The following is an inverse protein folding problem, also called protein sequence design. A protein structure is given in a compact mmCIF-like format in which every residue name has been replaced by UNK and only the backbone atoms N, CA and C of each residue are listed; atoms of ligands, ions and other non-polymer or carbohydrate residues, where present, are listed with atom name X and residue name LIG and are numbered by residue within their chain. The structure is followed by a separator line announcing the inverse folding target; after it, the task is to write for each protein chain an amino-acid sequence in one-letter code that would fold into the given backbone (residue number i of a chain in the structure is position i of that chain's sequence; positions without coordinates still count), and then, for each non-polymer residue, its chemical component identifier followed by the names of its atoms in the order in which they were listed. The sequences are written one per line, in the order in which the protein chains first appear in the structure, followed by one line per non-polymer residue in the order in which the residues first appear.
data_IF_671795077727
#
_entry.id   IF_671795077727
#
_cell.length_a   1.000
_cell.length_b   1.000
_cell.length_c   1.000
_cell.angle_alpha   90.00
_cell.angle_beta   90.00
_cell.angle_gamma   90.00
#
_symmetry.space_group_name_H-M   'P 1'
#
loop_
_entity.id
_entity.type
_entity.pdbx_description
1 polymer ?
#
# COMPACT_ATOMS: atom_id res chain seq x y z
N UNK A 1 -24.72 30.18 -0.51
CA UNK A 1 -23.87 29.25 -0.90
C UNK A 1 -22.97 28.12 -0.22
N UNK A 2 -23.18 27.39 0.60
CA UNK A 2 -22.02 26.85 1.41
C UNK A 2 -20.98 26.48 0.51
N UNK A 3 -20.00 26.95 0.47
CA UNK A 3 -18.66 26.19 -0.02
C UNK A 3 -17.94 24.83 1.02
N UNK A 4 -18.28 23.72 -0.48
CA UNK A 4 -18.32 22.59 0.10
C UNK A 4 -16.99 22.34 0.68
N UNK A 5 -16.80 22.41 2.31
CA UNK A 5 -15.71 21.88 3.10
C UNK A 5 -15.54 20.84 2.87
N UNK A 6 -14.22 20.26 2.32
CA UNK A 6 -13.49 19.31 1.66
C UNK A 6 -13.97 18.24 3.12
N UNK A 7 -13.48 16.80 2.87
CA UNK A 7 -13.34 15.85 3.75
C UNK A 7 -12.54 15.67 4.90
N UNK A 8 -13.43 15.31 6.14
CA UNK A 8 -12.02 14.94 7.09
C UNK A 8 -12.00 14.04 6.89
N UNK A 9 -10.57 13.36 7.05
CA UNK A 9 -9.62 11.98 6.23
C UNK A 9 -9.19 11.87 8.12
N UNK A 10 -9.22 10.15 7.82
CA UNK A 10 -8.77 9.44 9.15
C UNK A 10 -8.20 8.50 8.13
N UNK A 11 -6.22 8.47 8.30
CA UNK A 11 -5.71 7.22 7.42
C UNK A 11 -5.14 6.36 8.55
N UNK A 12 -5.34 5.41 8.71
CA UNK A 12 -4.52 4.39 10.19
C UNK A 12 -3.66 3.54 8.95
N UNK A 13 -2.50 3.38 9.65
CA UNK A 13 -1.54 2.77 9.52
C UNK A 13 -0.86 3.25 7.83
N UNK A 14 -0.54 4.69 8.26
CA UNK A 14 -1.13 5.56 6.95
C UNK A 14 0.24 5.53 6.28
N UNK A 15 1.98 4.80 6.00
CA UNK A 15 2.77 4.97 5.75
C UNK A 15 3.40 6.01 5.24
N UNK A 16 3.79 6.18 4.03
CA UNK A 16 3.94 7.76 3.48
C UNK A 16 2.81 8.48 2.98
N UNK A 17 1.56 8.31 3.59
CA UNK A 17 0.53 9.02 3.06
C UNK A 17 0.54 8.68 1.32
N UNK A 18 0.49 7.81 0.91
CA UNK A 18 -0.26 7.14 -0.55
C UNK A 18 -1.70 7.75 -0.37
N UNK A 19 -2.01 7.51 0.76
CA UNK A 19 -4.05 8.31 0.79
C UNK A 19 -4.24 9.36 0.51
N UNK A 20 -2.92 10.89 0.31
CA UNK A 20 -3.66 11.90 0.40
C UNK A 20 -3.23 11.89 -1.15
N UNK A 21 -1.99 11.18 -1.83
CA UNK A 21 -1.77 11.10 -3.28
C UNK A 21 -3.06 10.96 -3.91
N UNK A 22 -3.81 9.67 -3.77
CA UNK A 22 -4.84 9.43 -4.51
C UNK A 22 -5.84 10.15 -4.50
N UNK A 23 -6.09 10.92 -3.01
CA UNK A 23 -7.51 11.57 -2.99
C UNK A 23 -7.01 12.91 -3.66
N UNK A 24 -5.85 13.41 -4.21
CA UNK A 24 -5.15 14.48 -4.49
C UNK A 24 -5.58 14.08 -6.73
N UNK A 25 -4.95 13.12 -6.56
CA UNK A 25 -5.41 12.41 -8.34
C UNK A 25 -6.80 12.37 -8.44
N UNK A 26 -7.69 12.24 -7.49
CA UNK A 26 -9.10 11.77 -7.62
C UNK A 26 -9.86 13.21 -7.60
N UNK A 27 -9.15 14.27 -7.57
CA UNK A 27 -9.62 15.54 -7.35
C UNK A 27 -10.66 15.51 -5.53
N UNK A 28 -10.29 14.79 -5.22
CA UNK A 28 -11.36 15.04 -3.89
C UNK A 28 -10.42 15.70 -3.40
N UNK A 29 -11.64 17.05 -2.73
CA UNK A 29 -11.29 18.07 -1.64
C UNK A 29 -11.12 17.80 -0.61
N UNK A 30 -9.65 17.88 0.56
CA UNK A 30 -9.37 17.37 1.77
C UNK A 30 -9.66 18.45 2.27
N UNK A 31 -10.15 18.50 3.86
CA UNK A 31 -10.30 19.68 4.93
C UNK A 31 -9.25 19.71 5.86
N UNK A 32 -9.05 18.23 6.25
CA UNK A 32 -8.19 18.16 7.49
C UNK A 32 -8.12 16.38 6.85
N UNK A 33 -6.56 15.91 6.97
CA UNK A 33 -6.14 15.04 7.22
C UNK A 33 -5.53 14.20 8.20
N UNK A 34 -6.14 13.48 9.50
CA UNK A 34 -5.11 12.69 10.35
C UNK A 34 -4.55 11.03 10.14
N UNK A 35 -3.19 11.22 10.06
CA UNK A 35 -2.17 9.93 10.19
C UNK A 35 -2.18 9.16 11.15
N UNK A 36 -2.37 8.15 11.35
CA UNK A 36 -1.67 7.65 12.55
C UNK A 36 -0.68 6.62 11.81
N UNK A 37 0.48 6.80 12.23
CA UNK A 37 1.50 6.37 11.92
C UNK A 37 2.75 6.20 12.96
N UNK A 38 3.75 5.07 13.06
CA UNK A 38 4.22 4.92 14.27
C UNK A 38 5.71 4.87 13.40
N UNK A 39 6.04 4.74 12.13
CA UNK A 39 7.58 4.74 11.84
C UNK A 39 7.94 5.82 11.44
N UNK A 40 9.15 6.34 12.01
CA UNK A 40 9.86 7.71 12.07
C UNK A 40 10.04 8.29 10.98
N UNK A 41 10.26 6.90 9.42
CA UNK A 41 11.12 7.23 8.29
C UNK A 41 9.96 7.81 7.61
N UNK A 42 8.42 6.95 7.60
CA UNK A 42 7.01 7.13 7.09
C UNK A 42 6.26 8.13 7.13
N UNK A 43 6.56 9.17 8.72
CA UNK A 43 6.69 10.41 9.14
C UNK A 43 7.24 11.16 8.27
N UNK A 44 8.60 11.65 8.46
CA UNK A 44 9.24 12.61 7.50
C UNK A 44 9.47 12.53 6.05
N UNK A 45 8.74 11.46 5.32
CA UNK A 45 8.00 11.60 3.80
C UNK A 45 6.80 12.21 3.74
N UNK A 46 5.77 12.27 4.91
CA UNK A 46 4.54 12.39 4.92
C UNK A 46 4.93 13.77 5.23
N UNK A 47 5.20 14.36 6.67
CA UNK A 47 5.47 15.81 6.56
C UNK A 47 6.57 16.47 5.56
N UNK A 48 7.19 16.04 5.14
CA UNK A 48 7.98 16.82 3.76
C UNK A 48 6.97 17.08 2.42
N UNK A 49 6.71 16.37 2.16
CA UNK A 49 5.20 16.30 1.12
C UNK A 49 4.06 16.59 1.50
N UNK A 50 3.30 16.63 2.71
CA UNK A 50 2.09 16.96 3.31
C UNK A 50 2.19 17.65 4.73
N UNK A 51 2.61 19.11 4.79
CA UNK A 51 3.45 19.38 5.79
C UNK A 51 1.91 20.17 6.94
N UNK A 52 0.72 19.87 6.34
CA UNK A 52 -0.18 20.06 7.05
C UNK A 52 -1.09 18.83 7.65
N UNK A 53 -0.50 17.31 7.50
CA UNK A 53 -1.23 16.28 8.25
C UNK A 53 -0.87 16.77 10.01
N UNK A 54 -2.14 15.87 10.31
CA UNK A 54 -2.78 15.85 11.74
C UNK A 54 -1.34 14.36 11.89
N UNK A 55 -0.55 14.51 12.60
CA UNK A 55 -0.25 12.99 13.13
C UNK A 55 -0.85 12.76 14.43
N UNK A 56 -1.64 11.92 14.34
CA UNK A 56 -2.46 11.37 16.07
C UNK A 56 -1.16 10.00 16.35
N UNK A 57 -0.55 9.47 16.16
CA UNK A 57 0.45 8.53 16.95
C UNK A 57 -0.44 7.13 16.54
N UNK A 58 0.01 6.14 17.24
CA UNK A 58 -0.49 4.92 17.48
C UNK A 58 -1.66 4.17 17.46
N UNK A 59 -2.03 3.61 16.36
CA UNK A 59 -3.33 3.51 16.00
C UNK A 59 -4.30 2.71 17.71
N UNK A 60 -3.32 2.62 18.55
CA UNK A 60 -3.69 1.94 19.75
C UNK A 60 -4.22 3.28 20.64
N UNK A 61 -3.64 4.31 20.70
CA UNK A 61 -3.79 5.55 21.03
C UNK A 61 -5.00 6.38 20.65
N UNK A 62 -5.05 6.25 19.22
CA UNK A 62 -6.36 6.78 18.34
C UNK A 62 -7.83 6.53 19.38
N UNK A 63 -8.65 8.00 19.83
CA UNK A 63 -10.02 8.03 20.08
C UNK A 63 -10.75 8.73 19.34
N UNK A 64 -12.12 8.78 19.39
CA UNK A 64 -12.98 8.91 18.37
C UNK A 64 -13.22 10.73 18.83
N UNK A 65 -13.08 10.42 20.57
CA UNK A 65 -13.63 11.81 20.96
C UNK A 65 -12.47 13.00 20.97
N UNK A 66 -10.93 11.95 20.44
CA UNK A 66 -10.17 13.48 19.94
C UNK A 66 -10.38 14.17 18.75
N UNK A 67 -11.35 13.21 17.63
CA UNK A 67 -11.12 13.86 16.40
C UNK A 67 -12.56 14.17 16.27
N UNK A 68 -12.82 14.93 14.98
CA UNK A 68 -14.09 16.51 14.38
C UNK A 68 -14.48 14.60 13.75
N UNK A 69 -15.49 14.87 13.08
CA UNK A 69 -16.57 14.08 12.73
C UNK A 69 -15.12 13.78 11.44
N UNK A 70 -15.57 12.48 11.37
CA UNK A 70 -14.53 11.74 10.10
C UNK A 70 -15.02 11.41 9.00
N UNK A 71 -15.15 12.22 7.82
CA UNK A 71 -15.82 11.90 6.21
C UNK A 71 -15.53 10.23 5.99
N UNK A 72 -14.48 9.92 6.33
CA UNK A 72 -13.55 8.47 5.05
C UNK A 72 -12.82 8.64 6.32
N UNK A 73 -12.65 7.23 6.59
CA UNK A 73 -11.85 6.78 7.56
C UNK A 73 -10.86 5.58 6.23
N UNK A 74 -9.62 5.62 5.88
CA UNK A 74 -8.81 4.61 5.47
C UNK A 74 -7.74 4.39 6.05
N UNK A 75 -7.30 2.76 5.41
CA UNK A 75 -6.30 1.93 6.16
C UNK A 75 -5.47 1.11 5.63
N UNK A 76 -4.84 0.39 6.01
CA UNK A 76 -3.79 -0.78 5.34
C UNK A 76 -3.43 -1.65 6.22
N UNK A 77 -3.91 -2.59 7.24
CA UNK A 77 -3.92 -2.96 8.46
C UNK A 77 -1.86 -4.45 8.06
N UNK A 78 -1.09 -4.60 8.74
CA UNK A 78 -0.14 -4.65 8.63
C UNK A 78 -0.65 -6.61 8.01
N UNK A 79 0.15 -6.94 7.27
CA UNK A 79 -0.57 -7.90 6.86
C UNK A 79 0.36 -9.43 6.74
N UNK A 80 1.24 -8.80 7.76
CA UNK A 80 2.51 -9.95 8.01
C UNK A 80 2.26 -10.99 8.82
N UNK A 81 1.29 -11.30 9.18
CA UNK A 81 0.73 -12.77 9.02
C UNK A 81 -0.06 -12.72 8.35
N UNK A 82 -0.98 -12.89 7.65
CA UNK A 82 -1.77 -12.82 6.04
C UNK A 82 -0.90 -13.53 5.05
N UNK A 83 0.22 -12.90 5.09
CA UNK A 83 1.12 -13.21 3.48
C UNK A 83 1.53 -14.45 3.51
N UNK A 84 1.72 -14.74 2.21
CA UNK A 84 2.01 -16.24 2.03
C UNK A 84 3.61 -16.09 2.24
N UNK A 85 4.21 -15.09 2.14
CA UNK A 85 5.53 -14.55 3.30
C UNK A 85 5.81 -14.64 4.35
N UNK A 86 4.68 -14.19 5.03
CA UNK A 86 4.72 -14.33 6.67
C UNK A 86 4.43 -15.88 7.12
N UNK A 87 4.44 -16.12 8.40
CA UNK A 87 4.53 -17.06 9.04
C UNK A 87 3.19 -17.89 9.08
N UNK A 88 1.75 -17.17 8.57
CA UNK A 88 0.37 -17.88 8.20
C UNK A 88 -0.48 -17.73 9.67
N UNK A 89 0.36 -17.05 10.35
CA UNK A 89 -0.67 -17.04 11.91
C UNK A 89 -1.94 -16.06 11.83
N UNK A 90 -2.33 -15.71 10.84
CA UNK A 90 -3.13 -14.88 11.15
C UNK A 90 -3.73 -13.69 11.60
N UNK A 91 -4.66 -13.85 13.07
CA UNK A 91 -4.99 -12.77 14.13
C UNK A 91 -4.20 -12.94 14.93
N UNK A 92 -3.57 -13.69 15.21
CA UNK A 92 -3.03 -13.69 16.18
C UNK A 92 -1.34 -13.27 16.59
N UNK A 93 -0.98 -12.55 15.57
CA UNK A 93 0.05 -11.61 14.99
C UNK A 93 -0.32 -10.08 15.33
N UNK A 94 0.96 -9.55 14.69
CA UNK A 94 0.57 -8.30 13.86
C UNK A 94 -0.44 -8.28 13.11
N UNK A 95 -1.25 -8.52 12.95
CA UNK A 95 -2.09 -8.86 12.14
C UNK A 95 -3.90 -8.70 12.98
N UNK A 96 -3.55 -8.57 14.15
CA UNK A 96 -4.22 -8.33 15.37
C UNK A 96 -4.81 -6.91 15.51
N UNK A 97 -3.86 -6.11 14.93
CA UNK A 97 -4.35 -4.89 15.20
C UNK A 97 -4.90 -4.28 13.54
N UNK A 98 -5.60 -5.44 12.86
CA UNK A 98 -7.09 -5.24 11.59
C UNK A 98 -8.31 -4.91 12.97
N UNK A 99 -7.83 -5.30 14.10
CA UNK A 99 -9.38 -5.02 15.44
C UNK A 99 -9.47 -4.29 15.65
N UNK A 100 -8.46 -3.27 15.34
CA UNK A 100 -8.44 -1.77 15.87
C UNK A 100 -8.55 -0.74 14.40
N UNK A 101 -8.86 -0.71 13.28
CA UNK A 101 -9.19 -0.46 12.70
C UNK A 101 -11.20 -0.29 12.48
N UNK A 102 -11.35 -1.77 12.82
CA UNK A 102 -12.63 -1.97 13.02
C UNK A 102 -13.39 -1.25 13.86
N UNK A 103 -12.34 -1.18 15.65
CA UNK A 103 -12.93 -0.49 16.41
C UNK A 103 -12.86 0.60 16.64
N UNK A 104 -12.05 1.46 15.50
CA UNK A 104 -11.84 2.96 15.08
C UNK A 104 -13.28 3.29 14.11
N UNK A 105 -13.30 2.37 13.05
CA UNK A 105 -14.56 2.31 12.28
C UNK A 105 -15.81 2.60 13.28
N UNK A 106 -16.05 1.41 13.97
CA UNK A 106 -17.15 1.93 14.67
C UNK A 106 -17.54 3.23 16.01
N UNK A 107 -16.03 3.16 16.13
CA UNK A 107 -16.38 4.76 17.09
C UNK A 107 -16.84 6.22 16.10
N UNK A 108 -15.54 5.85 15.14
CA UNK A 108 -16.01 7.21 14.20
C UNK A 108 -17.05 7.46 13.52
N UNK A 109 -17.95 6.06 12.53
CA UNK A 109 -18.68 6.10 12.06
C UNK A 109 -18.70 6.85 10.93
N UNK A 110 -17.40 7.15 10.00
CA UNK A 110 -17.24 8.02 8.69
C UNK A 110 -18.61 7.30 8.03
N UNK A 111 -18.70 8.47 7.07
CA UNK A 111 -19.79 8.36 5.44
C UNK A 111 -19.23 7.01 4.30
N UNK A 112 -17.81 7.33 4.65
CA UNK A 112 -16.60 6.05 3.51
C UNK A 112 -15.54 5.71 4.42
N UNK A 113 -15.69 4.33 3.99
CA UNK A 113 -14.06 3.65 4.47
C UNK A 113 -13.70 3.09 3.59
N UNK A 114 -12.18 3.19 3.29
CA UNK A 114 -11.49 1.66 2.80
C UNK A 114 -10.23 1.06 3.37
N UNK A 115 -10.46 -0.17 3.94
CA UNK A 115 -9.61 -1.07 3.86
C UNK A 115 -9.03 -1.73 2.59
N UNK A 116 -7.52 -1.92 2.61
CA UNK A 116 -6.65 -2.60 2.04
C UNK A 116 -6.00 -3.23 2.71
N UNK A 117 -5.78 -4.76 2.06
CA UNK A 117 -4.77 -5.35 2.31
C UNK A 117 -4.31 -6.61 0.98
N UNK A 118 -3.32 -7.27 1.67
CA UNK A 118 -3.03 -8.33 0.55
C UNK A 118 -3.69 -9.43 0.09
N UNK A 119 -3.25 -10.17 -0.46
CA UNK A 119 -4.27 -11.39 -1.42
C UNK A 119 -4.01 -12.35 0.04
N UNK A 120 -4.86 -13.06 0.61
CA UNK A 120 -5.13 -14.53 1.46
C UNK A 120 -5.68 -14.92 1.46
N UNK A 121 -5.84 -16.21 2.70
CA UNK A 121 -6.67 -16.66 2.43
C UNK A 121 -8.21 -17.00 2.13
N UNK A 122 -8.84 -17.78 1.96
CA UNK A 122 -10.47 -16.76 1.94
C UNK A 122 -11.36 -17.12 3.43
N UNK A 123 -10.75 -17.85 4.13
CA UNK A 123 -11.39 -18.05 5.69
C UNK A 123 -10.78 -16.86 6.56
N UNK A 124 -10.03 -15.67 6.04
CA UNK A 124 -9.28 -14.49 6.49
C UNK A 124 -10.17 -13.57 5.70
N UNK A 125 -10.50 -13.55 4.31
CA UNK A 125 -11.06 -12.45 3.44
C UNK A 125 -12.55 -12.48 4.50
N UNK A 126 -13.41 -13.92 4.48
CA UNK A 126 -14.36 -13.85 5.34
C UNK A 126 -14.41 -13.27 6.59
N UNK A 127 -13.53 -13.75 7.54
CA UNK A 127 -13.56 -12.94 9.17
C UNK A 127 -13.57 -11.17 9.20
N UNK A 128 -13.17 -10.89 7.64
CA UNK A 128 -12.65 -9.54 7.94
C UNK A 128 -14.20 -8.63 6.55
N UNK A 129 -14.86 -9.80 5.85
CA UNK A 129 -15.92 -9.10 5.37
C UNK A 129 -16.92 -9.16 6.34
N UNK A 130 -17.24 -10.21 7.32
CA UNK A 130 -17.29 -10.47 8.40
C UNK A 130 -17.82 -9.19 9.01
N UNK A 131 -16.74 -8.66 9.60
CA UNK A 131 -16.48 -7.80 10.48
C UNK A 131 -16.62 -6.19 9.64
N UNK A 132 -16.29 -6.17 8.79
CA UNK A 132 -16.67 -4.61 8.23
C UNK A 132 -18.27 -4.83 7.44
N UNK A 133 -18.98 -5.62 7.15
CA UNK A 133 -20.10 -5.79 6.69
C UNK A 133 -20.24 -5.78 4.79
N UNK A 134 -19.17 -5.58 4.38
CA UNK A 134 -18.71 -5.81 2.75
C UNK A 134 -17.56 -6.90 2.04
N UNK A 135 -18.30 -7.39 1.05
CA UNK A 135 -17.02 -8.22 0.02
C UNK A 135 -15.85 -7.32 0.21
N UNK A 136 -14.71 -8.14 -0.59
CA UNK A 136 -13.39 -7.51 -0.88
C UNK A 136 -13.79 -7.57 -2.62
N UNK A 137 -13.35 -6.04 -2.79
CA UNK A 137 -12.63 -6.30 -4.58
C UNK A 137 -11.24 -6.34 -5.04
N UNK A 138 -11.00 -7.60 -5.62
CA UNK A 138 -9.37 -7.34 -5.86
C UNK A 138 -9.29 -6.11 -7.17
N UNK A 139 -8.32 -5.79 -7.00
CA UNK A 139 -7.86 -4.65 -7.53
C UNK A 139 -6.26 -4.97 -8.11
N UNK A 140 -6.18 -5.25 -9.32
CA UNK A 140 -4.31 -5.42 -9.48
C UNK A 140 -3.54 -3.71 -9.87
N UNK A 141 -3.03 -3.44 -9.75
CA UNK A 141 -1.77 -2.10 -10.19
C UNK A 141 -1.66 -2.51 -11.43
N UNK A 142 -1.31 -3.54 -12.05
CA UNK A 142 -1.04 -3.47 -13.31
C UNK A 142 -2.20 -2.58 -14.28
N UNK A 143 -2.93 -3.01 -14.48
CA UNK A 143 -3.85 -2.01 -15.13
C UNK A 143 -3.48 -0.51 -14.90
N UNK A 144 -2.75 -0.38 -14.29
CA UNK A 144 -2.97 1.45 -13.93
C UNK A 144 -1.15 1.90 -14.08
N UNK A 145 -0.63 1.06 -13.88
CA UNK A 145 0.79 1.15 -13.72
C UNK A 145 1.78 -0.05 -13.97
N UNK A 146 2.66 -0.11 -14.04
CA UNK A 146 3.94 -1.31 -15.25
C UNK A 146 4.37 -2.25 -13.86
N UNK A 147 3.50 -2.40 -12.24
CA UNK A 147 3.92 -3.16 -11.33
C UNK A 147 2.88 -3.99 -11.37
N UNK A 148 3.06 -5.25 -11.03
CA UNK A 148 1.87 -6.90 -10.99
C UNK A 148 1.95 -6.41 -8.94
N UNK A 149 0.74 -5.78 -8.75
CA UNK A 149 0.35 -5.94 -7.32
C UNK A 149 -1.31 -6.12 -6.91
N UNK A 150 -1.25 -7.25 -7.14
CA UNK A 150 -2.73 -7.57 -6.35
C UNK A 150 -2.87 -6.77 -5.26
N UNK A 151 -4.40 -6.16 -4.71
CA UNK A 151 -4.81 -5.99 -3.34
C UNK A 151 -5.92 -6.60 -3.20
N UNK A 152 -6.84 -6.21 -2.14
CA UNK A 152 -8.04 -6.59 -1.74
C UNK A 152 -8.66 -5.51 -0.70
N UNK A 153 -9.27 -4.84 -1.43
CA UNK A 153 -10.36 -3.55 -0.59
C UNK A 153 -11.70 -3.80 -0.23
N UNK A 154 -12.12 -3.79 0.70
CA UNK A 154 -13.40 -3.57 1.24
C UNK A 154 -13.61 -2.02 1.71
N UNK A 155 -14.99 -1.76 1.29
CA UNK A 155 -15.32 -0.53 0.82
C UNK A 155 -16.64 -0.49 1.10
N UNK A 156 -17.11 0.40 1.28
CA UNK A 156 -18.72 1.07 0.91
C UNK A 156 -18.73 2.00 0.25
N UNK A 157 -17.66 2.17 -0.83
CA UNK A 157 -17.96 3.31 -1.93
C UNK A 157 -18.10 2.18 -3.32
N UNK A 158 -19.10 2.79 -4.12
CA UNK A 158 -19.50 1.72 -5.06
C UNK A 158 -17.91 1.83 -6.05
N UNK A 159 -17.43 0.86 -6.75
CA UNK A 159 -16.28 0.86 -7.52
C UNK A 159 -16.94 0.20 -8.62
N UNK A 160 -16.77 0.99 -9.92
CA UNK A 160 -16.50 0.73 -11.32
C UNK A 160 -16.17 1.00 -12.13
N UNK A 161 -15.96 0.03 -13.36
CA UNK A 161 -14.77 0.35 -14.90
C UNK A 161 -13.75 0.00 -13.85
N UNK A 162 -13.59 -0.84 -13.27
CA UNK A 162 -11.71 -1.51 -13.66
C UNK A 162 -11.29 -1.97 -14.33
N UNK A 163 -10.21 -1.39 -14.63
CA UNK A 163 -9.78 -2.21 -16.07
C UNK A 163 -9.44 -3.52 -16.22
N UNK A 164 -9.66 -4.19 -17.48
CA UNK A 164 -9.01 -5.45 -17.29
C UNK A 164 -7.76 -5.56 -18.14
N UNK A 165 -7.27 -4.72 -18.71
CA UNK A 165 -5.91 -4.63 -19.62
C UNK A 165 -5.38 -3.56 -19.50
N UNK A 166 -4.12 -3.85 -19.68
CA UNK A 166 -3.03 -2.94 -19.30
C UNK A 166 -1.58 -3.09 -20.74
N UNK A 167 -1.55 -1.09 -21.03
CA UNK A 167 -0.37 -1.46 -21.79
C UNK A 167 0.93 -0.51 -21.36
N UNK A 168 1.28 -0.58 -20.22
CA UNK A 168 2.75 -0.34 -19.70
C UNK A 168 3.74 -0.99 -19.49
N UNK A 169 4.76 -0.36 -19.43
CA UNK A 169 5.74 -0.87 -19.07
C UNK A 169 6.62 -0.26 -18.69
N UNK A 170 7.98 -0.46 -17.42
CA UNK A 170 8.88 0.01 -16.77
C UNK A 170 8.87 1.08 -17.57
N UNK A 171 9.75 1.15 -19.31
CA UNK A 171 10.11 1.94 -19.34
C UNK A 171 9.22 3.32 -19.54
N UNK A 172 7.77 3.45 -19.01
CA UNK A 172 6.65 4.28 -19.36
C UNK A 172 7.00 5.32 -17.60
N UNK A 173 7.51 4.54 -16.79
CA UNK A 173 8.05 5.77 -15.53
C UNK A 173 9.49 5.29 -14.97
N UNK A 174 10.74 4.92 -16.08
CA UNK A 174 11.85 5.12 -16.02
C UNK A 174 11.98 6.79 -16.04
N UNK A 175 12.62 7.32 -14.93
CA UNK A 175 13.67 8.51 -15.17
C UNK A 175 15.04 8.65 -15.46
N UNK A 176 15.35 9.73 -15.39
CA UNK A 176 16.90 9.51 -15.37
C UNK A 176 17.86 9.40 -14.15
N UNK A 177 18.51 8.59 -14.19
CA UNK A 177 18.96 8.24 -13.02
C UNK A 177 20.58 8.88 -12.49
N UNK A 178 20.89 9.49 -11.52
CA UNK A 178 22.48 9.52 -11.29
C UNK A 178 22.82 8.36 -11.36
N UNK A 179 24.19 8.79 -11.28
CA UNK A 179 25.23 7.41 -11.26
C UNK A 179 25.28 6.98 -9.90
N UNK A 180 24.99 7.14 -8.82
CA UNK A 180 24.67 6.58 -7.73
C UNK A 180 23.60 5.63 -7.40
N UNK A 181 22.38 5.85 -8.29
CA UNK A 181 21.70 4.31 -8.32
C UNK A 181 22.18 3.14 -9.41
N UNK A 182 23.40 3.32 -9.72
CA UNK A 182 23.36 2.30 -10.88
C UNK A 182 24.02 0.67 -9.56
N UNK A 183 24.33 -0.38 -9.87
CA UNK A 183 25.35 -1.13 -9.07
C UNK A 183 26.19 -1.08 -9.17
N UNK A 184 27.21 -1.16 -8.17
CA UNK A 184 28.68 -0.88 -8.38
C UNK A 184 28.91 -2.47 -8.80
N UNK A 185 30.35 -1.79 -9.33
CA UNK A 185 30.83 -3.60 -9.89
C UNK A 185 31.22 -4.73 -8.79
N UNK A 186 31.23 -4.04 -7.01
CA UNK A 186 31.09 -5.36 -6.39
C UNK A 186 29.82 -6.01 -5.72
N UNK A 187 28.63 -5.34 -6.56
CA UNK A 187 27.30 -5.37 -6.29
C UNK A 187 27.09 -6.23 -8.19
N UNK A 188 26.95 -6.22 -8.45
CA UNK A 188 27.29 -6.63 -10.41
C UNK A 188 28.44 -8.22 -9.94
N UNK A 189 29.16 -8.60 -9.40
CA UNK A 189 30.50 -9.45 -9.16
C UNK A 189 29.36 -10.43 -8.29
N UNK A 190 28.05 -10.20 -7.80
CA UNK A 190 27.76 -11.71 -7.02
C UNK A 190 26.19 -11.52 -7.46
N UNK A 191 26.08 -10.82 -9.20
CA UNK A 191 25.00 -11.44 -9.52
C UNK A 191 25.38 -12.58 -10.57
N UNK A 192 24.21 -13.14 -11.09
CA UNK A 192 24.15 -13.79 -12.33
C UNK A 192 23.84 -13.03 -13.05
N UNK A 193 24.68 -12.41 -14.22
CA UNK A 193 24.27 -12.12 -14.85
C UNK A 193 24.29 -12.56 -16.65
N UNK A 194 24.00 -13.81 -16.46
CA UNK A 194 23.73 -15.15 -18.07
C UNK A 194 22.20 -14.69 -17.80
N UNK A 195 21.74 -13.41 -18.37
CA UNK A 195 20.32 -12.99 -18.76
C UNK A 195 19.30 -14.40 -19.65
N UNK A 196 18.58 -15.16 -18.48
CA UNK A 196 17.67 -16.02 -19.35
C UNK A 196 16.15 -14.93 -18.50
N UNK A 197 15.53 -14.20 -19.68
CA UNK A 197 14.05 -13.74 -19.24
C UNK A 197 13.04 -14.81 -18.92
N UNK A 198 12.18 -14.61 -18.36
CA UNK A 198 11.11 -15.48 -18.79
C UNK A 198 9.66 -15.01 -19.56
N UNK A 199 8.97 -15.90 -20.25
CA UNK A 199 8.17 -15.61 -21.55
C UNK A 199 6.85 -15.21 -20.99
N UNK A 200 6.61 -14.25 -19.58
CA UNK A 200 5.45 -13.97 -19.47
C UNK A 200 5.30 -12.07 -19.27
N UNK A 201 4.18 -11.98 -19.04
CA UNK A 201 4.09 -10.35 -18.25
C UNK A 201 5.24 -9.65 -17.69
N UNK A 202 5.74 -10.15 -16.61
CA UNK A 202 7.14 -9.87 -15.59
C UNK A 202 7.76 -10.78 -16.35
N UNK A 203 8.06 -10.12 -17.25
CA UNK A 203 10.15 -10.10 -18.36
C UNK A 203 10.62 -10.29 -17.02
N UNK A 204 11.58 -11.04 -16.60
CA UNK A 204 12.44 -11.09 -15.17
C UNK A 204 13.75 -12.44 -15.46
N UNK A 205 14.64 -11.83 -14.73
CA UNK A 205 16.10 -12.19 -14.55
C UNK A 205 15.85 -13.02 -13.21
N UNK A 206 16.45 -14.46 -12.49
CA UNK A 206 16.58 -14.41 -11.40
C UNK A 206 17.98 -14.07 -11.03
N UNK A 207 18.93 -13.14 -10.65
CA UNK A 207 20.13 -13.12 -10.74
C UNK A 207 20.97 -13.52 -9.06
N UNK A 208 19.79 -14.04 -8.50
CA UNK A 208 20.55 -14.47 -7.38
C UNK A 208 19.27 -15.19 -6.59
N UNK A 209 19.60 -15.59 -5.48
CA UNK A 209 18.47 -16.40 -4.54
C UNK A 209 17.24 -16.00 -3.91
N UNK A 210 17.26 -14.51 -3.73
CA UNK A 210 16.15 -13.95 -3.20
C UNK A 210 15.33 -12.64 -4.23
N UNK A 211 14.29 -12.71 -3.82
CA UNK A 211 13.07 -11.98 -4.82
C UNK A 211 13.69 -10.29 -5.05
N UNK A 212 14.51 -10.03 -4.31
CA UNK A 212 15.05 -8.38 -4.68
C UNK A 212 16.15 -8.88 -5.42
N UNK A 213 16.99 -10.11 -5.60
CA UNK A 213 17.76 -10.26 -6.79
C UNK A 213 17.27 -10.34 -7.91
N UNK A 214 16.00 -10.27 -8.20
CA UNK A 214 15.37 -10.08 -10.04
C UNK A 214 15.75 -9.14 -10.33
N UNK A 215 16.12 -9.41 -11.91
CA UNK A 215 16.26 -8.10 -12.93
C UNK A 215 14.94 -7.70 -13.74
N UNK A 216 14.78 -6.48 -13.69
CA UNK A 216 13.06 -6.63 -14.44
C UNK A 216 13.98 -6.19 -16.07
N UNK A 217 12.82 -6.53 -17.52
CA UNK A 217 13.40 -5.81 -18.56
C UNK A 217 12.80 -4.91 -18.86
N UNK A 218 12.93 -3.79 -19.33
CA UNK A 218 12.25 -2.32 -19.21
C UNK A 218 10.62 -2.32 -19.83
N UNK A 219 10.87 -3.15 -21.08
CA UNK A 219 9.81 -3.64 -21.77
C UNK A 219 8.72 -4.24 -21.12
N UNK A 220 8.60 -4.86 -19.85
CA UNK A 220 7.90 -5.77 -19.05
C UNK A 220 7.19 -4.70 -18.14
N UNK A 221 6.76 -5.77 -17.32
CA UNK A 221 6.20 -5.34 -15.69
C UNK A 221 7.13 -6.04 -14.85
N UNK A 222 7.45 -4.84 -13.80
CA UNK A 222 7.54 -5.30 -12.48
C UNK A 222 6.99 -6.30 -11.30
N UNK A 223 7.50 -6.91 -10.76
CA UNK A 223 6.94 -7.91 -9.53
C UNK A 223 6.26 -7.05 -8.28
N UNK A 224 5.84 -6.97 -7.36
CA UNK A 224 5.65 -6.00 -6.23
C UNK A 224 7.13 -5.69 -5.38
N UNK A 225 7.32 -5.14 -5.40
CA UNK A 225 8.07 -4.42 -4.37
C UNK A 225 7.81 -4.55 -3.05
N UNK A 226 9.04 -5.39 -2.29
CA UNK A 226 8.78 -5.82 -0.97
C UNK A 226 9.23 -4.46 -0.36
N UNK A 227 8.93 -4.36 0.51
CA UNK A 227 9.39 -3.43 1.95
C UNK A 227 10.51 -4.31 2.56
N UNK A 228 11.23 -4.79 2.23
CA UNK A 228 12.66 -5.50 2.84
C UNK A 228 13.65 -4.94 4.01
N UNK A 229 13.36 -5.28 4.96
CA UNK A 229 13.70 -4.37 6.35
C UNK A 229 15.01 -5.51 6.33
N UNK A 230 15.48 -6.25 5.26
CA UNK A 230 16.83 -7.32 5.16
C UNK A 230 17.48 -6.79 3.75
N UNK A 231 16.52 -6.48 3.08
CA UNK A 231 17.58 -6.23 1.61
C UNK A 231 18.31 -4.97 1.18
N UNK A 232 18.06 -3.45 2.04
CA UNK A 232 18.41 -2.51 1.10
C UNK A 232 19.91 -2.28 1.66
N UNK A 233 20.20 -3.20 3.23
CA UNK A 233 21.81 -3.13 3.48
C UNK A 233 22.71 -3.99 3.09
N UNK A 234 22.72 -5.13 2.41
CA UNK A 234 23.71 -5.41 1.23
C UNK A 234 24.75 -4.59 0.72
N UNK A 235 25.45 -3.99 1.61
CA UNK A 235 26.82 -3.02 1.19
C UNK A 235 27.63 -4.69 0.30
#
# INVERSE_FOLDING_TARGET
VSGSTGLNVLSLFDGMSCGQIALEKAKIKVNKYFASEIEKEAIKVTMKNYPNTLQVGSVLDVKASNLPKIDLLIGGSPCQSFSNAGRGAGFDGKSGLFWEYVRILKEVKPTYFLLENVKMKKEWQDIISEALGVEPIEINSKFFVPQNRPRLYWTNVEVKNIPTSFNHCINDVLEDASNEYYLTEKQKSVLDLNFKWSENEIIRHKAGKHQQDNIFRYDGIMGCLSASTHGAARH
#
